data_IF_547854979689
#
_entry.id   IF_547854979689
#
_cell.length_a   1.000
_cell.length_b   1.000
_cell.length_c   1.000
_cell.angle_alpha   90.00
_cell.angle_beta   90.00
_cell.angle_gamma   90.00
#
_symmetry.space_group_name_H-M   'P 1'
#
loop_
_entity.id
_entity.type
_entity.pdbx_description
1 polymer ?
#
# COMPACT_ATOMS: atom_id res chain seq x y z
N UNK A 1 -10.47 -1.17 47.25
CA UNK A 1 -9.94 -0.98 46.31
C UNK A 1 -10.26 0.30 45.34
N UNK A 2 -8.73 1.29 44.98
CA UNK A 2 -8.49 2.15 44.56
C UNK A 2 -8.04 2.12 43.21
N UNK A 3 -9.13 2.42 42.28
CA UNK A 3 -9.25 2.69 40.34
C UNK A 3 -7.71 4.13 40.43
N UNK A 4 -6.81 3.75 40.35
CA UNK A 4 -5.91 4.84 40.20
C UNK A 4 -5.55 5.09 38.41
N UNK A 5 -5.97 6.05 38.04
CA UNK A 5 -5.47 6.32 36.63
C UNK A 5 -4.54 6.90 36.78
N UNK A 6 -3.18 6.43 35.77
CA UNK A 6 -2.49 7.59 35.45
C UNK A 6 -2.69 8.01 34.09
N UNK A 7 -1.58 9.50 34.17
CA UNK A 7 -1.67 9.82 33.18
C UNK A 7 -0.31 9.58 32.53
N UNK A 8 0.40 8.67 32.53
CA UNK A 8 1.75 7.81 31.85
C UNK A 8 1.18 6.64 31.22
N UNK A 9 0.32 7.24 30.32
CA UNK A 9 0.61 6.38 29.20
C UNK A 9 1.41 6.74 27.67
N UNK A 10 2.46 6.99 27.92
CA UNK A 10 3.40 7.23 26.88
C UNK A 10 3.47 5.97 26.12
N UNK A 11 2.61 6.47 24.60
CA UNK A 11 2.94 5.32 23.61
C UNK A 11 4.53 5.44 23.59
N UNK A 12 4.78 4.06 23.86
CA UNK A 12 6.39 3.68 23.45
C UNK A 12 6.70 4.25 22.09
N UNK A 13 7.66 5.16 22.24
CA UNK A 13 8.43 5.44 20.54
C UNK A 13 8.90 4.30 20.23
N UNK A 14 8.28 3.73 19.22
CA UNK A 14 8.44 2.95 18.40
C UNK A 14 9.52 3.25 17.23
N UNK A 15 10.66 2.06 16.87
CA UNK A 15 11.98 3.08 16.08
C UNK A 15 10.95 2.91 14.78
N UNK A 16 11.30 4.27 14.34
CA UNK A 16 11.12 4.61 12.80
C UNK A 16 12.17 4.53 11.90
N UNK A 17 11.77 4.12 10.51
CA UNK A 17 12.87 4.12 9.64
C UNK A 17 13.41 5.68 8.98
N UNK A 18 14.86 5.90 9.44
CA UNK A 18 14.66 7.44 8.94
C UNK A 18 14.53 7.62 7.26
N UNK A 19 14.50 9.00 7.05
CA UNK A 19 14.29 8.91 5.78
C UNK A 19 16.18 8.50 5.31
N UNK A 20 16.36 7.89 3.94
CA UNK A 20 17.22 7.56 3.27
C UNK A 20 16.90 7.31 2.19
N UNK A 21 18.37 5.84 1.55
CA UNK A 21 18.31 5.30 0.56
C UNK A 21 18.33 3.56 1.09
N UNK A 22 17.41 2.68 0.66
CA UNK A 22 17.37 1.39 1.48
C UNK A 22 17.40 0.69 0.11
N UNK A 23 17.68 -0.33 0.24
CA UNK A 23 17.64 -1.62 -0.55
C UNK A 23 16.27 -2.57 0.27
N UNK A 24 15.48 -2.88 -0.25
CA UNK A 24 14.19 -3.51 -0.33
C UNK A 24 13.12 -4.66 -1.34
N UNK A 25 12.36 -5.20 -0.72
CA UNK A 25 11.94 -6.29 -1.64
C UNK A 25 10.84 -6.66 -1.56
N UNK A 26 10.01 -5.83 -2.73
CA UNK A 26 8.39 -6.13 -3.00
C UNK A 26 7.48 -7.75 -2.48
N UNK A 27 7.70 -7.76 -1.30
CA UNK A 27 6.77 -9.19 -0.63
C UNK A 27 5.42 -9.43 -1.22
N UNK A 28 4.34 -8.20 -1.35
CA UNK A 28 3.16 -8.52 -1.58
C UNK A 28 2.58 -7.26 -2.48
N UNK A 29 1.79 -7.37 -2.96
CA UNK A 29 0.83 -6.89 -4.21
C UNK A 29 -0.57 -6.84 -4.04
N UNK A 30 -1.44 -5.73 -3.43
CA UNK A 30 -2.59 -5.60 -3.14
C UNK A 30 -3.83 -5.09 -4.21
N UNK A 31 -4.50 -5.50 -4.99
CA UNK A 31 -5.50 -5.09 -5.85
C UNK A 31 -6.80 -4.38 -4.64
N UNK A 32 -6.72 -3.59 -4.78
CA UNK A 32 -7.97 -2.76 -3.68
C UNK A 32 -8.90 -2.40 -4.63
N UNK A 33 -8.97 -2.61 -5.02
CA UNK A 33 -10.37 -2.24 -6.56
C UNK A 33 -10.67 -0.77 -6.70
N UNK A 34 -11.56 -0.70 -7.32
CA UNK A 34 -11.93 0.58 -7.18
C UNK A 34 -12.62 1.58 -6.97
N UNK A 35 -12.14 2.91 -6.07
CA UNK A 35 -12.49 3.65 -5.11
C UNK A 35 -12.95 4.83 -5.94
N UNK A 36 -13.92 5.48 -5.29
CA UNK A 36 -13.98 6.79 -5.35
C UNK A 36 -13.28 7.74 -4.84
N UNK A 37 -12.21 8.75 -5.42
CA UNK A 37 -11.41 10.02 -4.76
C UNK A 37 -12.10 11.20 -5.33
N UNK A 38 -12.17 12.00 -4.57
CA UNK A 38 -12.04 13.36 -4.79
C UNK A 38 -10.84 14.21 -4.50
N UNK A 39 -10.57 15.10 -6.18
CA UNK A 39 -9.72 15.55 -5.80
C UNK A 39 -9.88 17.36 -6.13
N UNK A 40 -10.01 18.24 -6.16
CA UNK A 40 -10.71 20.18 -5.60
C UNK A 40 -11.99 20.07 -6.21
N UNK A 41 -12.59 18.87 -5.56
CA UNK A 41 -14.11 18.97 -5.47
C UNK A 41 -14.06 17.51 -6.53
N UNK A 42 -13.50 17.42 -7.23
CA UNK A 42 -13.89 16.55 -9.10
C UNK A 42 -14.36 15.25 -7.83
N UNK A 43 -14.81 14.79 -8.31
CA UNK A 43 -15.25 12.73 -7.83
C UNK A 43 -14.56 12.15 -9.20
N UNK A 44 -13.55 11.07 -8.67
CA UNK A 44 -13.47 10.08 -10.10
C UNK A 44 -13.05 8.89 -9.57
N UNK A 45 -13.52 7.89 -9.93
CA UNK A 45 -13.28 6.36 -9.98
C UNK A 45 -11.72 5.99 -10.72
N UNK A 46 -11.15 5.40 -9.68
CA UNK A 46 -9.93 4.79 -9.51
C UNK A 46 -9.68 3.31 -9.19
N UNK A 47 -9.31 2.84 -10.38
CA UNK A 47 -8.57 1.28 -9.85
C UNK A 47 -7.08 1.60 -8.96
N UNK A 48 -7.04 1.28 -7.55
CA UNK A 48 -5.92 1.26 -7.41
C UNK A 48 -5.25 0.15 -6.60
N UNK A 49 -3.67 -0.09 -7.13
CA UNK A 49 -3.27 -1.46 -6.35
C UNK A 49 -2.07 -0.98 -5.26
N UNK A 50 -1.73 -1.95 -4.11
CA UNK A 50 -0.91 -1.54 -3.53
C UNK A 50 0.59 -2.19 -3.45
N UNK A 51 1.81 -1.52 -3.43
CA UNK A 51 2.84 -1.90 -3.46
C UNK A 51 3.33 -2.08 -1.95
N UNK A 52 4.04 -3.55 -1.41
CA UNK A 52 4.70 -3.75 -0.20
C UNK A 52 6.06 -4.07 -0.18
N UNK A 53 7.07 -3.52 0.77
CA UNK A 53 8.15 -3.74 0.68
C UNK A 53 8.85 -4.01 1.63
N UNK A 54 9.64 -5.61 2.07
CA UNK A 54 10.40 -5.62 3.34
C UNK A 54 11.66 -4.70 2.82
N UNK A 55 12.15 -3.90 3.68
CA UNK A 55 13.30 -3.28 4.26
C UNK A 55 14.47 -4.10 4.37
N UNK A 56 15.26 -4.73 3.56
CA UNK A 56 16.20 -5.90 3.74
C UNK A 56 17.63 -5.54 4.88
N UNK A 57 17.84 -4.14 5.31
CA UNK A 57 18.13 -3.84 6.51
C UNK A 57 17.96 -2.11 6.62
N UNK A 58 17.70 -2.55 7.61
CA UNK A 58 17.61 -0.51 8.31
C UNK A 58 18.81 -0.43 9.51
N UNK A 59 19.72 0.22 8.79
CA UNK A 59 20.35 0.60 10.22
C UNK A 59 20.22 2.33 10.48
N UNK A 60 20.88 2.28 12.49
CA UNK A 60 20.98 3.73 12.54
C UNK A 60 22.00 5.03 12.39
N UNK A 61 22.33 5.60 13.19
CA UNK A 61 23.48 6.65 12.70
C UNK A 61 24.41 6.07 13.47
N UNK A 62 24.57 5.20 14.41
CA UNK A 62 25.80 4.26 14.95
C UNK A 62 26.02 3.03 14.06
N UNK A 63 25.45 2.76 12.98
CA UNK A 63 25.58 1.22 12.00
C UNK A 63 24.37 0.22 12.63
N UNK A 64 23.89 0.19 13.83
CA UNK A 64 23.24 -0.97 14.52
C UNK A 64 21.88 -1.43 13.38
N UNK A 65 21.05 -2.49 13.40
CA UNK A 65 20.31 -2.91 12.76
C UNK A 65 19.30 -2.39 13.43
N UNK A 66 18.12 -1.91 13.00
CA UNK A 66 16.84 -1.07 13.17
C UNK A 66 15.74 -2.45 13.07
N UNK A 67 15.28 -3.25 13.71
CA UNK A 67 13.93 -3.84 13.48
C UNK A 67 13.20 -3.46 14.20
N UNK A 68 11.52 -3.50 13.63
CA UNK A 68 10.33 -3.31 14.77
C UNK A 68 10.58 -3.84 16.15
N UNK A 69 9.34 -3.73 16.89
CA UNK A 69 9.75 -4.01 18.21
C UNK A 69 9.18 -6.02 18.77
N UNK A 70 8.98 -6.08 17.20
CA UNK A 70 8.33 -7.72 17.26
C UNK A 70 9.88 -8.43 16.34
N UNK A 71 11.02 -8.30 16.14
CA UNK A 71 11.85 -8.38 15.23
C UNK A 71 11.71 -8.82 14.22
N UNK A 72 10.45 -8.29 13.23
CA UNK A 72 10.48 -8.14 11.95
C UNK A 72 11.45 -7.07 11.29
N UNK A 73 11.74 -7.38 9.74
CA UNK A 73 12.11 -6.08 9.17
C UNK A 73 10.97 -5.09 9.51
N UNK A 74 11.65 -3.74 8.82
CA UNK A 74 10.31 -2.76 8.29
C UNK A 74 9.68 -2.94 6.82
N UNK A 75 8.52 -2.87 7.19
CA UNK A 75 7.81 -2.75 6.27
C UNK A 75 7.94 -0.98 5.36
N UNK A 76 7.08 -1.19 4.00
CA UNK A 76 6.79 -0.16 3.54
C UNK A 76 6.53 0.13 2.51
N UNK A 77 5.49 1.05 1.80
CA UNK A 77 4.08 0.66 1.30
C UNK A 77 3.76 2.06 0.54
N UNK A 78 3.60 1.32 -1.06
CA UNK A 78 2.66 3.17 -1.76
C UNK A 78 1.62 2.09 -2.45
N UNK A 79 0.63 3.42 -2.79
CA UNK A 79 -0.77 2.81 -3.28
C UNK A 79 -0.27 3.34 -4.83
N UNK A 80 -0.56 3.13 -6.21
CA UNK A 80 -0.80 3.74 -7.17
C UNK A 80 -2.20 3.58 -7.98
N UNK A 81 -2.36 4.57 -8.71
CA UNK A 81 -3.69 3.98 -9.65
C UNK A 81 -3.18 3.15 -10.75
N UNK A 82 -4.16 2.13 -10.74
CA UNK A 82 -3.67 1.00 -11.93
C UNK A 82 -3.50 1.63 -12.97
N UNK A 83 -2.50 1.53 -13.72
CA UNK A 83 -2.42 2.52 -14.97
C UNK A 83 -1.13 2.66 -15.30
N UNK A 84 -0.65 2.35 -16.55
CA UNK A 84 0.85 2.25 -17.09
C UNK A 84 0.98 3.62 -18.15
N UNK A 85 -0.07 4.32 -18.26
CA UNK A 85 -0.45 5.45 -18.98
C UNK A 85 0.45 6.44 -18.38
N UNK A 86 1.32 7.32 -19.60
CA UNK A 86 2.60 7.71 -19.80
C UNK A 86 2.65 8.80 -18.92
N UNK A 87 1.67 8.99 -18.18
CA UNK A 87 1.75 9.98 -17.47
C UNK A 87 1.65 9.77 -15.92
N UNK A 88 1.20 8.17 -15.65
CA UNK A 88 1.01 7.74 -14.52
C UNK A 88 1.99 7.07 -13.68
N UNK A 89 1.95 7.79 -12.56
CA UNK A 89 2.94 7.69 -11.24
C UNK A 89 3.44 5.56 -11.27
N UNK A 90 2.89 4.96 -11.60
CA UNK A 90 3.27 3.80 -11.13
C UNK A 90 3.99 3.15 -12.75
N UNK A 91 3.70 3.37 -14.22
CA UNK A 91 4.43 3.80 -14.48
C UNK A 91 5.94 4.12 -14.90
N UNK A 92 6.07 5.53 -14.34
CA UNK A 92 7.28 5.96 -13.83
C UNK A 92 8.49 5.39 -13.15
N UNK A 93 7.50 4.65 -11.69
CA UNK A 93 8.20 3.96 -10.61
C UNK A 93 8.56 2.54 -11.58
N UNK A 94 7.84 1.94 -12.02
CA UNK A 94 7.98 0.47 -12.77
C UNK A 94 9.29 0.94 -13.91
N UNK A 95 9.50 2.10 -14.55
CA UNK A 95 10.41 2.11 -15.72
C UNK A 95 11.63 1.99 -14.70
N UNK A 96 11.85 2.87 -14.17
CA UNK A 96 13.27 3.60 -13.08
C UNK A 96 13.59 2.20 -12.32
N UNK A 97 12.06 1.32 -11.86
CA UNK A 97 12.76 -0.10 -10.83
C UNK A 97 13.29 -0.85 -12.22
N UNK A 98 12.86 -1.34 -12.71
CA UNK A 98 12.94 -2.27 -13.96
C UNK A 98 14.51 -1.76 -14.80
N UNK A 99 14.55 -0.57 -15.06
CA UNK A 99 16.03 0.41 -15.32
C UNK A 99 15.89 0.47 -17.26
N UNK A 100 14.33 0.47 -17.76
CA UNK A 100 13.85 0.11 -18.85
C UNK A 100 12.65 0.97 -19.38
N UNK A 101 12.14 1.22 -20.49
CA UNK A 101 11.32 1.47 -20.79
C UNK A 101 9.46 0.56 -20.99
N UNK A 102 8.77 0.77 -21.26
CA UNK A 102 8.08 -0.59 -21.36
C UNK A 102 8.05 -0.97 -22.88
N UNK A 103 7.65 -1.85 -23.24
CA UNK A 103 7.36 -1.98 -24.26
C UNK A 103 5.44 -1.83 -25.10
N UNK A 104 5.43 -1.85 -26.53
CA UNK A 104 3.95 -1.68 -26.55
C UNK A 104 3.22 -3.09 -26.35
N UNK A 105 3.77 -4.45 -25.75
CA UNK A 105 3.12 -5.30 -25.98
C UNK A 105 2.79 -5.60 -24.42
N UNK A 106 3.77 -5.32 -23.47
CA UNK A 106 3.99 -4.60 -22.14
C UNK A 106 3.14 -3.95 -21.80
N UNK A 107 2.72 -2.82 -22.67
CA UNK A 107 1.68 -1.65 -22.29
C UNK A 107 0.57 -2.06 -22.50
N UNK A 108 -0.04 -3.35 -23.40
CA UNK A 108 -1.07 -4.00 -23.30
C UNK A 108 -1.49 -4.60 -22.57
N UNK A 109 -0.48 -5.22 -21.65
CA UNK A 109 -0.83 -6.06 -20.65
C UNK A 109 0.09 -6.61 -19.65
N UNK A 110 0.26 -5.92 -18.31
CA UNK A 110 1.69 -5.98 -17.64
C UNK A 110 1.42 -6.91 -16.76
N UNK A 111 1.42 -7.77 -15.95
CA UNK A 111 1.32 -9.00 -15.29
C UNK A 111 2.38 -8.09 -14.12
N UNK A 112 1.63 -7.29 -12.76
CA UNK A 112 2.42 -6.82 -11.70
C UNK A 112 2.57 -7.97 -10.64
N UNK A 113 2.13 -9.18 -10.58
CA UNK A 113 2.36 -9.96 -9.63
C UNK A 113 4.03 -10.46 -10.01
N UNK A 114 4.61 -10.63 -10.96
CA UNK A 114 6.07 -10.98 -11.56
C UNK A 114 6.88 -9.84 -10.72
N UNK A 115 6.42 -8.74 -10.07
CA UNK A 115 7.36 -7.82 -8.92
C UNK A 115 7.31 -9.05 -7.45
N UNK A 116 6.75 -9.50 -7.63
CA UNK A 116 6.68 -9.82 -5.73
C UNK A 116 8.22 -10.69 -5.93
N UNK A 117 8.70 -10.67 -4.70
CA UNK A 117 10.22 -11.26 -4.68
C UNK A 117 10.97 -10.20 -5.02
N UNK A 118 10.94 -9.15 -6.19
CA UNK A 118 12.12 -8.03 -6.79
C UNK A 118 12.61 -7.32 -5.71
N UNK A 119 13.55 -7.41 -5.64
CA UNK A 119 15.05 -6.26 -4.88
C UNK A 119 14.26 -4.34 -5.64
N UNK A 120 14.28 -3.95 -4.90
CA UNK A 120 14.18 -2.75 -5.39
C UNK A 120 15.33 -1.66 -4.54
N UNK A 121 16.02 -0.35 -4.98
CA UNK A 121 16.32 0.42 -4.66
C UNK A 121 15.17 1.69 -3.83
N UNK A 122 15.15 1.75 -2.82
CA UNK A 122 13.88 2.97 -2.34
C UNK A 122 14.24 3.87 -1.71
N UNK A 123 14.27 5.29 -2.00
CA UNK A 123 13.82 6.33 -1.88
C UNK A 123 13.21 6.63 -0.62
N UNK A 124 13.04 7.22 0.80
CA UNK A 124 12.38 7.14 1.43
C UNK A 124 12.52 8.32 2.45
N UNK A 125 11.55 9.32 2.36
CA UNK A 125 11.13 10.52 2.95
C UNK A 125 9.93 10.35 4.24
N UNK A 126 9.84 11.40 5.00
CA UNK A 126 8.76 11.33 6.17
C UNK A 126 7.25 12.16 5.52
N UNK A 127 6.29 11.29 5.65
CA UNK A 127 4.88 12.95 5.93
C UNK A 127 5.02 13.88 6.35
N UNK A 128 4.68 15.04 5.54
CA UNK A 128 4.66 16.17 6.63
C UNK A 128 3.74 16.37 7.43
N UNK A 129 3.40 16.76 8.52
CA UNK A 129 2.78 17.23 10.04
C UNK A 129 1.73 17.89 8.81
N UNK A 130 0.58 17.40 9.26
CA UNK A 130 -0.69 18.38 8.78
C UNK A 130 -1.89 17.78 9.96
N UNK A 131 -1.29 19.57 11.07
CA UNK A 131 -2.13 20.01 12.42
C UNK A 131 -4.03 20.10 11.75
N UNK A 132 -3.98 20.46 10.80
CA UNK A 132 -6.17 20.73 10.06
C UNK A 132 -6.10 19.40 10.25
N UNK A 133 -5.94 18.43 10.11
CA UNK A 133 -6.34 17.14 10.29
C UNK A 133 -5.79 15.96 11.14
N UNK A 134 -5.40 17.00 12.30
CA UNK A 134 -4.24 16.14 13.53
C UNK A 134 -3.74 15.42 13.05
N UNK A 135 -3.11 15.21 12.20
CA UNK A 135 -1.86 14.39 11.64
C UNK A 135 -0.72 14.94 11.96
N UNK A 136 0.73 13.89 12.97
CA UNK A 136 1.59 14.89 13.32
C UNK A 136 2.51 14.45 12.22
N UNK A 137 2.54 13.97 11.35
CA UNK A 137 3.59 13.50 10.08
C UNK A 137 4.58 12.68 10.90
N UNK A 138 5.77 12.52 9.80
CA UNK A 138 6.55 11.47 10.36
C UNK A 138 6.78 10.07 10.42
N UNK A 139 5.91 9.77 9.09
CA UNK A 139 5.37 8.19 8.96
C UNK A 139 6.69 8.02 7.84
N UNK A 140 7.08 6.45 7.53
CA UNK A 140 8.18 6.52 6.48
C UNK A 140 7.00 6.70 5.21
N UNK A 141 7.85 7.38 3.99
CA UNK A 141 6.91 7.43 2.49
C UNK A 141 8.07 6.70 1.77
N UNK A 142 7.31 6.27 0.68
CA UNK A 142 8.07 5.73 -0.64
C UNK A 142 8.39 7.31 -1.29
N UNK A 143 9.40 7.73 -1.94
CA UNK A 143 9.15 8.84 -2.79
C UNK A 143 9.59 8.59 -4.31
N UNK A 144 10.55 7.29 -4.29
CA UNK A 144 10.93 6.41 -5.37
C UNK A 144 11.22 5.72 -5.25
N UNK A 145 10.83 4.57 -6.23
CA UNK A 145 11.88 3.57 -6.76
C UNK A 145 12.88 3.10 -7.95
N UNK A 146 13.93 2.53 -7.65
CA UNK A 146 14.58 2.98 -8.91
C UNK A 146 15.50 1.57 -8.63
N UNK A 147 16.41 0.93 -10.08
CA UNK A 147 16.75 -0.08 -9.79
C UNK A 147 18.27 -0.29 -9.08
N UNK A 148 18.31 -1.41 -8.21
CA UNK A 148 19.14 -1.67 -7.52
C UNK A 148 20.74 -1.56 -8.21
N UNK A 149 21.90 -1.44 -7.38
CA UNK A 149 23.23 -1.24 -7.99
C UNK A 149 23.34 -2.52 -8.38
N UNK A 150 23.04 -3.80 -7.82
CA UNK A 150 23.67 -5.27 -8.43
C UNK A 150 22.43 -5.70 -9.25
N UNK A 151 21.69 -4.69 -9.62
CA UNK A 151 20.15 -4.79 -10.09
C UNK A 151 19.38 -5.82 -10.00
N UNK A 152 18.14 -5.74 -10.32
CA UNK A 152 16.95 -6.44 -10.07
C UNK A 152 17.34 -7.60 -9.44
N UNK A 153 16.75 -8.74 -8.64
CA UNK A 153 16.92 -9.67 -7.80
C UNK A 153 16.04 -9.99 -7.45
N UNK A 154 15.31 -11.73 -7.48
CA UNK A 154 14.32 -12.34 -7.17
C UNK A 154 15.20 -13.18 -5.95
N UNK A 155 14.67 -12.28 -4.58
CA UNK A 155 14.74 -13.13 -3.25
C UNK A 155 13.75 -13.36 -2.18
N UNK A 156 14.08 -13.95 -1.26
CA UNK A 156 13.11 -14.40 -0.35
C UNK A 156 13.02 -13.56 0.45
N UNK A 157 11.82 -12.94 1.17
CA UNK A 157 11.75 -12.04 2.57
C UNK A 157 11.07 -12.99 3.47
N UNK A 158 10.96 -12.17 5.14
CA UNK A 158 10.82 -12.50 6.22
C UNK A 158 9.29 -12.77 6.14
N UNK A 159 8.55 -11.76 5.39
CA UNK A 159 7.35 -12.16 5.35
C UNK A 159 6.87 -12.38 4.26
N UNK A 160 5.34 -13.75 4.10
CA UNK A 160 5.06 -14.05 2.90
C UNK A 160 5.16 -13.42 1.71
N UNK A 161 5.43 -14.35 0.86
CA UNK A 161 5.67 -12.96 -0.42
C UNK A 161 4.04 -13.49 -1.56
N UNK A 162 3.12 -12.74 -1.80
CA UNK A 162 1.97 -12.69 -1.82
C UNK A 162 1.17 -11.87 -3.11
N UNK A 163 0.21 -12.19 -4.04
CA UNK A 163 -0.48 -11.16 -4.90
C UNK A 163 -1.49 -11.37 -4.75
N UNK A 164 -2.24 -10.39 -3.91
CA UNK A 164 -3.88 -10.58 -3.89
C UNK A 164 -4.71 -9.97 -5.13
N UNK A 165 -5.49 -10.27 -5.66
CA UNK A 165 -6.45 -10.17 -6.78
C UNK A 165 -7.83 -10.31 -6.77
N UNK A 166 -8.82 -8.80 -6.57
CA UNK A 166 -10.04 -8.89 -6.25
C UNK A 166 -10.83 -9.42 -7.32
N UNK A 167 -10.72 -9.61 -8.46
CA UNK A 167 -11.22 -10.26 -9.29
C UNK A 167 -11.69 -11.48 -8.76
N UNK A 168 -10.74 -12.45 -8.41
CA UNK A 168 -10.03 -14.01 -8.03
C UNK A 168 -10.65 -14.04 -6.75
N UNK A 169 -10.48 -13.51 -5.89
CA UNK A 169 -11.60 -12.78 -4.87
C UNK A 169 -13.18 -13.25 -4.90
N UNK A 170 -13.69 -11.97 -5.34
CA UNK A 170 -14.86 -11.65 -5.32
C UNK A 170 -15.71 -13.05 -6.41
N UNK A 171 -15.21 -13.85 -7.32
CA UNK A 171 -15.40 -15.23 -7.61
C UNK A 171 -16.16 -15.87 -6.59
N UNK A 172 -15.88 -16.01 -5.84
CA UNK A 172 -16.07 -16.87 -4.24
C UNK A 172 -17.96 -16.48 -4.25
N UNK A 173 -18.05 -15.28 -3.94
CA UNK A 173 -19.45 -14.84 -3.93
C UNK A 173 -20.28 -14.94 -4.52
N UNK A 174 -19.72 -15.00 -6.21
CA UNK A 174 -20.56 -15.09 -7.55
C UNK A 174 -20.82 -16.33 -7.79
N UNK A 175 -20.55 -17.31 -7.20
CA UNK A 175 -21.18 -18.52 -7.03
C UNK A 175 -20.13 -19.17 -8.63
N UNK A 176 -18.59 -18.47 -8.74
CA UNK A 176 -17.81 -19.11 -9.89
C UNK A 176 -16.50 -19.49 -8.66
N UNK A 177 -16.88 -20.24 -7.63
CA UNK A 177 -15.31 -20.36 -6.78
C UNK A 177 -14.85 -21.73 -7.69
N UNK A 178 -13.38 -21.22 -7.66
CA UNK A 178 -12.03 -21.84 -7.69
C UNK A 178 -11.00 -22.15 -6.91
N UNK A 179 -10.10 -23.13 -6.85
CA UNK A 179 -8.78 -22.68 -6.38
C UNK A 179 -7.53 -21.66 -6.49
N UNK A 180 -8.22 -20.53 -7.41
CA UNK A 180 -7.66 -19.54 -6.74
C UNK A 180 -8.33 -18.71 -6.28
N UNK A 181 -9.45 -18.57 -6.34
CA UNK A 181 -10.76 -17.38 -5.25
C UNK A 181 -10.46 -18.27 -4.02
N UNK A 182 -10.44 -19.39 -3.77
CA UNK A 182 -9.75 -20.04 -2.28
C UNK A 182 -8.97 -19.59 -1.86
N UNK A 183 -7.35 -19.40 -2.46
CA UNK A 183 -6.19 -18.99 -2.27
C UNK A 183 -6.09 -17.70 -1.69
N UNK A 184 -7.23 -16.82 -2.92
CA UNK A 184 -7.88 -15.21 -2.06
C UNK A 184 -7.80 -15.47 -1.03
N UNK A 185 -9.11 -16.15 -0.87
CA UNK A 185 -9.91 -15.87 0.45
C UNK A 185 -8.87 -15.95 1.50
N UNK A 186 -7.78 -17.06 1.97
CA UNK A 186 -6.96 -17.53 2.54
C UNK A 186 -6.02 -16.06 2.77
N UNK A 187 -5.41 -15.21 2.08
CA UNK A 187 -4.74 -14.58 1.68
C UNK A 187 -5.63 -12.86 2.16
N UNK A 188 -6.62 -13.00 1.94
CA UNK A 188 -7.72 -11.83 2.69
C UNK A 188 -7.65 -11.90 4.10
N UNK A 189 -7.58 -13.17 4.76
CA UNK A 189 -8.00 -13.34 5.99
C UNK A 189 -6.45 -12.88 7.18
N UNK A 190 -5.26 -12.81 6.15
CA UNK A 190 -4.18 -12.82 6.59
C UNK A 190 -3.54 -11.34 6.22
N UNK A 191 -4.23 -10.61 5.26
CA UNK A 191 -4.22 -9.29 5.35
C UNK A 191 -4.23 -8.42 6.08
N UNK A 192 -3.47 -7.14 7.14
CA UNK A 192 -4.00 -6.33 8.05
C UNK A 192 -5.54 -5.97 8.21
N UNK A 193 -5.84 -5.78 9.18
CA UNK A 193 -7.64 -5.46 8.87
C UNK A 193 -7.43 -4.08 7.91
N UNK A 194 -6.78 -2.93 7.89
CA UNK A 194 -6.75 -1.87 7.32
C UNK A 194 -7.03 -1.98 5.92
N UNK A 195 -6.46 -3.15 5.33
CA UNK A 195 -5.71 -3.15 4.00
C UNK A 195 -7.72 -3.94 3.62
N UNK A 196 -7.81 -4.74 4.46
CA UNK A 196 -9.29 -5.41 4.51
C UNK A 196 -10.35 -4.19 4.32
N UNK A 197 -10.34 -3.22 4.88
CA UNK A 197 -11.41 -2.38 5.25
C UNK A 197 -11.39 -1.79 4.02
N UNK A 198 -10.05 -1.27 3.18
CA UNK A 198 -10.18 -0.87 1.86
C UNK A 198 -10.33 -1.22 0.69
N UNK A 199 -10.34 -2.80 0.66
CA UNK A 199 -10.93 -3.72 0.18
C UNK A 199 -12.17 -3.93 -0.44
N UNK A 200 -12.79 -3.93 1.08
CA UNK A 200 -13.90 -3.83 1.22
C UNK A 200 -14.80 -2.28 1.11
N UNK A 201 -14.47 -1.42 0.88
CA UNK A 201 -14.99 -0.27 0.30
C UNK A 201 -14.70 -0.15 -1.31
N UNK A 202 -14.21 -1.05 -2.08
CA UNK A 202 -14.15 -1.09 -3.59
C UNK A 202 -15.57 -1.59 -4.24
N UNK A 203 -15.88 -0.85 -5.09
CA UNK A 203 -17.05 -1.35 -6.03
C UNK A 203 -17.37 -2.65 -6.46
N UNK A 204 -16.10 -3.19 -6.50
CA UNK A 204 -16.05 -4.87 -7.10
C UNK A 204 -16.24 -5.81 -6.05
N UNK A 205 -15.92 -5.08 -4.83
CA UNK A 205 -16.64 -5.93 -3.47
C UNK A 205 -17.84 -5.53 -3.26
N UNK A 206 -18.14 -4.20 -3.13
CA UNK A 206 -19.36 -3.89 -2.67
C UNK A 206 -20.89 -4.72 -3.62
N UNK A 207 -20.35 -4.68 -4.75
CA UNK A 207 -21.08 -5.18 -6.05
C UNK A 207 -20.87 -6.59 -5.37
N UNK A 208 -20.35 -7.45 -4.82
CA UNK A 208 -19.85 -8.92 -5.54
C UNK A 208 -20.87 -9.78 -3.50
N UNK A 209 -20.89 -8.12 -2.89
CA UNK A 209 -21.61 -8.32 -1.49
C UNK A 209 -22.84 -7.25 -1.07
N UNK A 210 -23.68 -7.22 -1.82
CA UNK A 210 -24.99 -6.24 -1.62
C UNK A 210 -25.31 -6.19 -0.33
N UNK A 211 -24.89 -7.15 0.48
CA UNK A 211 -25.71 -7.36 1.64
C UNK A 211 -24.85 -6.32 2.92
N UNK A 212 -23.34 -6.52 2.53
CA UNK A 212 -22.60 -5.56 3.35
C UNK A 212 -22.96 -3.94 3.51
N UNK A 213 -23.58 -3.56 2.64
CA UNK A 213 -23.70 -2.67 1.96
C UNK A 213 -24.68 -1.90 3.30
N UNK A 214 -25.49 -2.60 3.88
CA UNK A 214 -26.44 -2.10 5.00
C UNK A 214 -26.32 -2.38 6.60
N UNK A 215 -25.01 -2.78 6.59
CA UNK A 215 -24.27 -3.08 7.94
C UNK A 215 -23.96 -2.09 8.56
N UNK A 216 -23.14 -0.96 7.72
CA UNK A 216 -22.67 0.06 8.44
C UNK A 216 -23.17 1.64 8.46
N UNK A 217 -24.44 1.70 8.12
CA UNK A 217 -25.25 2.62 8.70
C UNK A 217 -25.57 2.84 9.87
N UNK A 218 -25.94 1.85 10.47
CA UNK A 218 -25.98 2.07 12.10
C UNK A 218 -25.53 1.95 13.34
N UNK A 219 -24.03 1.88 13.35
CA UNK A 219 -23.39 1.79 14.54
C UNK A 219 -22.20 3.53 14.12
N UNK A 220 -22.59 4.13 15.42
CA UNK A 220 -21.59 5.21 15.14
C UNK A 220 -20.58 4.51 15.11
N UNK A 221 -19.24 4.96 14.62
CA UNK A 221 -17.99 4.31 14.49
C UNK A 221 -17.46 4.88 16.40
N UNK A 222 -17.55 4.12 17.26
CA UNK A 222 -16.68 4.56 18.17
C UNK A 222 -15.45 4.46 18.15
N UNK A 223 -14.76 5.49 18.14
CA UNK A 223 -13.43 5.93 17.76
C UNK A 223 -12.07 5.07 18.62
N UNK A 224 -12.06 4.11 18.05
CA UNK A 224 -10.67 2.80 18.40
C UNK A 224 -9.11 4.58 17.98
N UNK A 225 -8.34 3.97 19.26
CA UNK A 225 -7.20 4.63 19.17
C UNK A 225 -6.71 3.91 17.78
N UNK A 226 -6.08 4.95 16.84
CA UNK A 226 -5.25 4.44 16.02
C UNK A 226 -4.09 4.07 15.90
N UNK A 227 -3.89 2.48 15.85
CA UNK A 227 -2.69 1.66 16.14
C UNK A 227 -1.87 2.06 14.69
N UNK A 228 -0.41 2.17 15.19
CA UNK A 228 0.59 3.12 14.16
C UNK A 228 0.41 2.81 12.24
N UNK A 229 -0.09 1.55 12.25
CA UNK A 229 -0.50 1.10 10.75
C UNK A 229 -1.87 1.78 10.50
N UNK A 230 -2.76 2.49 10.98
CA UNK A 230 -3.84 3.19 10.54
C UNK A 230 -3.86 4.76 9.71
N UNK A 231 -2.33 5.45 9.94
CA UNK A 231 -2.12 6.35 9.91
C UNK A 231 -1.40 6.44 8.06
N UNK A 232 -1.17 5.31 7.99
CA UNK A 232 -1.12 5.16 6.10
C UNK A 232 -2.39 5.47 5.69
N UNK A 233 -2.76 6.80 5.17
CA UNK A 233 -3.15 7.33 4.22
C UNK A 233 -2.48 7.46 3.07
N UNK A 234 -3.40 6.85 1.78
CA UNK A 234 -2.67 7.30 0.48
C UNK A 234 -1.97 8.42 0.35
N UNK A 235 -1.12 8.81 -0.20
CA UNK A 235 -0.45 10.39 -0.28
C UNK A 235 -1.21 10.98 -1.31
N UNK A 236 -1.99 12.07 -0.83
CA UNK A 236 -2.34 12.43 -2.19
C UNK A 236 -1.37 13.15 -2.92
N UNK A 237 -0.52 12.69 -3.33
CA UNK A 237 0.18 12.81 -4.51
C UNK A 237 -0.13 13.53 -5.90
N UNK A 238 0.20 14.66 -5.24
CA UNK A 238 -0.25 16.12 -6.38
C UNK A 238 0.58 15.48 -7.85
N UNK A 239 0.31 14.49 -8.25
CA UNK A 239 0.59 14.58 -9.66
C UNK A 239 -0.54 15.53 -10.40
N UNK A 240 0.25 16.30 -11.19
CA UNK A 240 -0.43 16.97 -12.25
C UNK A 240 -0.96 16.11 -13.38
N UNK A 241 -2.29 15.74 -12.84
CA UNK A 241 -3.06 14.96 -14.25
C UNK A 241 -3.10 15.97 -15.05
N UNK A 242 -2.01 16.31 -15.98
CA UNK A 242 -2.43 17.60 -16.71
C UNK A 242 -3.02 16.62 -18.36
N UNK A 243 -3.83 16.12 -18.19
CA UNK A 243 -5.03 15.02 -19.27
C UNK A 243 -6.18 15.71 -20.26
N UNK A 244 -5.93 17.06 -19.10
CA UNK A 244 -7.63 17.71 -20.02
C UNK A 244 -7.12 18.97 -20.78
N UNK A 245 -6.00 19.38 -20.89
CA UNK A 245 -6.21 20.73 -22.06
C UNK A 245 -5.17 20.06 -23.11
N UNK A 246 -5.80 19.92 -24.40
CA UNK A 246 -5.76 20.04 -25.39
C UNK A 246 -7.07 21.55 -25.72
N UNK A 247 -6.34 22.57 -25.95
CA UNK A 247 -6.91 23.49 -27.09
C UNK A 247 -6.27 23.27 -28.56
N UNK A 248 -7.57 22.91 -29.37
CA UNK A 248 -7.40 23.14 -30.95
C UNK A 248 -5.44 23.34 -31.26
#
# INVERSE_FOLDING_TARGET
>A
MSLTISTEGGGEDFAKLQPGIYQGTCFRIVDLGTREKEYKGEKSKKKEIRLEFEITKAMDPEDNEILMQDERPFGVSKTYTASLFEAANLRKDLENWRGKAFTEEELAGFDVGVLVGMTARIEIGHTAADPARGFAGGNAKILKLTRPDGGVQKVATVNPQVTFDLEDYCNEFNGNMNEKSKAMCDIFEELPVYIQNEIKNSFEYLAANPDEENSDKDEPQKASEPGLADLAKPDEDAGDDISDRIPF
#
